data_IF_895209225929
#
_entry.id   IF_895209225929
#
_cell.length_a   1.000
_cell.length_b   1.000
_cell.length_c   1.000
_cell.angle_alpha   90.00
_cell.angle_beta   90.00
_cell.angle_gamma   90.00
#
_symmetry.space_group_name_H-M   'P 1'
#
loop_
_entity.id
_entity.type
_entity.pdbx_description
1 polymer ?
#
# COMPACT_ATOMS: atom_id res chain seq x y z
N UNK A 1 9.59 13.23 8.48
CA UNK A 1 7.79 12.49 8.97
C UNK A 1 7.55 10.98 10.12
N UNK A 2 6.68 10.97 10.52
CA UNK A 2 5.90 10.08 11.73
C UNK A 2 6.29 8.77 10.98
N UNK A 3 6.77 7.57 11.08
CA UNK A 3 6.83 6.34 10.16
C UNK A 3 5.04 5.85 10.16
N UNK A 4 4.80 6.45 11.85
CA UNK A 4 3.60 5.94 11.75
C UNK A 4 2.04 6.89 10.63
N UNK A 5 2.47 7.62 10.93
CA UNK A 5 1.60 8.99 9.60
C UNK A 5 1.90 8.65 8.39
N UNK A 6 3.19 8.25 7.74
CA UNK A 6 3.05 7.53 6.49
C UNK A 6 2.92 6.50 6.17
N UNK A 7 3.11 5.20 7.36
CA UNK A 7 2.54 3.72 7.25
C UNK A 7 0.87 3.94 6.95
N UNK A 8 0.18 4.77 8.03
CA UNK A 8 -1.04 4.72 8.04
C UNK A 8 -1.33 5.71 6.67
N UNK A 9 -0.93 6.52 5.92
CA UNK A 9 -1.14 7.20 4.85
C UNK A 9 -0.94 5.72 3.88
N UNK A 10 0.21 5.60 3.44
CA UNK A 10 0.52 4.23 2.94
C UNK A 10 -1.14 2.75 2.64
N UNK A 11 -1.35 2.80 4.03
CA UNK A 11 -2.53 1.87 4.11
C UNK A 11 -3.73 2.35 3.55
N UNK A 12 -4.18 3.67 3.74
CA UNK A 12 -5.79 4.76 3.09
C UNK A 12 -5.51 4.18 1.75
N UNK A 13 -4.35 4.71 0.99
CA UNK A 13 -3.76 4.76 -0.38
C UNK A 13 -4.16 2.91 -0.97
N UNK A 14 -3.70 2.13 -0.54
CA UNK A 14 -3.93 0.91 -1.13
C UNK A 14 -5.45 0.53 -0.74
N UNK A 15 -6.40 0.88 -0.22
CA UNK A 15 -7.25 0.43 0.33
C UNK A 15 -8.71 1.11 -0.85
N UNK A 16 -7.85 2.56 -0.98
CA UNK A 16 -8.81 3.44 -2.13
C UNK A 16 -8.25 2.55 -3.74
N UNK A 17 -6.98 1.90 -3.78
CA UNK A 17 -6.36 1.10 -4.94
C UNK A 17 -7.15 -0.10 -4.74
N UNK A 18 -7.62 -0.58 -3.58
CA UNK A 18 -8.05 -2.13 -3.96
C UNK A 18 -10.00 -1.55 -4.37
N UNK A 19 -10.45 -0.59 -3.42
CA UNK A 19 -11.66 -0.28 -4.22
C UNK A 19 -11.90 0.32 -5.33
N UNK A 20 -10.90 1.41 -6.25
CA UNK A 20 -10.99 1.04 -7.79
C UNK A 20 -10.61 0.24 -8.32
N UNK A 21 -10.06 -0.93 -7.96
CA UNK A 21 -10.29 -2.29 -8.52
C UNK A 21 -11.56 -2.76 -8.39
N UNK A 22 -11.91 -2.98 -7.45
CA UNK A 22 -12.82 -3.88 -7.43
C UNK A 22 -14.30 -3.29 -8.57
N UNK A 23 -14.20 -1.60 -8.74
CA UNK A 23 -15.00 -0.68 -9.44
C UNK A 23 -14.69 -1.05 -11.02
N UNK A 24 -13.44 -1.68 -11.45
CA UNK A 24 -12.82 -1.88 -12.57
C UNK A 24 -12.37 -0.30 -13.02
N UNK A 25 -12.20 0.95 -12.44
CA UNK A 25 -11.93 2.17 -12.11
C UNK A 25 -9.91 2.17 -12.09
N UNK A 26 -9.34 1.55 -13.37
CA UNK A 26 -8.19 1.89 -13.62
C UNK A 26 -7.49 3.10 -13.07
N UNK A 27 -7.91 4.04 -14.13
CA UNK A 27 -6.99 5.24 -13.95
C UNK A 27 -7.38 5.89 -12.52
N UNK A 28 -8.23 5.70 -11.91
CA UNK A 28 -8.17 5.74 -10.34
C UNK A 28 -7.01 5.25 -9.35
N UNK A 29 -7.34 3.64 -9.86
CA UNK A 29 -6.04 2.86 -8.95
C UNK A 29 -4.88 3.59 -9.34
N UNK A 30 -4.24 3.86 -10.74
CA UNK A 30 -3.59 4.25 -11.10
C UNK A 30 -2.92 5.94 -10.29
N UNK A 31 -3.33 6.53 -10.25
CA UNK A 31 -3.71 7.63 -9.38
C UNK A 31 -3.11 7.29 -7.44
N UNK A 32 -3.96 6.91 -7.08
CA UNK A 32 -3.50 6.16 -5.73
C UNK A 32 -2.38 5.37 -5.52
N UNK A 33 -1.86 4.84 -6.82
CA UNK A 33 -0.64 4.14 -6.26
C UNK A 33 0.56 4.78 -6.88
N UNK A 34 0.27 6.22 -7.48
CA UNK A 34 1.44 7.26 -7.28
C UNK A 34 1.40 7.81 -6.06
N UNK A 35 0.53 7.84 -5.49
CA UNK A 35 0.42 8.26 -3.89
C UNK A 35 0.86 7.73 -3.33
N UNK A 36 0.34 6.37 -2.81
CA UNK A 36 1.10 5.47 -2.36
C UNK A 36 2.60 4.95 -2.31
N UNK A 37 2.75 5.11 -3.69
CA UNK A 37 4.66 4.93 -4.12
C UNK A 37 5.28 6.27 -3.08
N UNK A 38 4.89 7.77 -3.20
CA UNK A 38 5.21 8.50 -2.25
C UNK A 38 5.52 8.14 -0.77
N UNK A 39 4.15 7.67 -0.41
CA UNK A 39 4.44 7.28 1.16
C UNK A 39 4.93 6.88 1.43
N UNK A 40 5.70 5.58 0.53
CA UNK A 40 6.84 4.49 0.96
C UNK A 40 8.06 5.12 1.05
N UNK A 41 8.21 6.22 0.22
CA UNK A 41 9.73 7.06 0.14
C UNK A 41 9.81 7.76 1.33
N UNK A 42 8.40 8.34 1.95
CA UNK A 42 8.62 9.40 3.03
C UNK A 42 9.34 8.08 4.73
N UNK A 43 8.68 6.68 4.35
CA UNK A 43 9.00 6.06 5.45
C UNK A 43 10.79 5.87 5.85
N UNK A 44 10.87 6.22 7.18
CA UNK A 44 12.76 5.92 7.35
C UNK A 44 13.03 4.28 7.86
N UNK A 45 13.25 3.19 6.78
CA UNK A 45 13.20 2.00 6.95
C UNK A 45 14.64 1.42 7.93
N UNK A 46 15.06 2.10 8.46
CA UNK A 46 15.78 2.18 9.45
C UNK A 46 14.67 1.81 10.92
N UNK A 47 13.93 2.74 11.36
CA UNK A 47 13.06 2.47 12.09
C UNK A 47 11.94 1.59 12.02
N UNK A 48 11.76 0.92 11.31
CA UNK A 48 10.73 -0.45 11.42
C UNK A 48 10.88 -1.37 11.34
N UNK A 49 10.44 -2.55 11.55
CA UNK A 49 10.43 -3.90 11.89
C UNK A 49 10.86 -4.33 10.02
N UNK A 50 11.66 -5.56 10.38
CA UNK A 50 12.22 -5.97 8.84
C UNK A 50 11.37 -6.47 7.85
N UNK A 51 9.97 -7.23 8.62
CA UNK A 51 9.25 -7.62 7.44
C UNK A 51 8.43 -6.12 6.70
N UNK A 52 8.30 -5.34 7.64
CA UNK A 52 7.73 -3.94 6.81
C UNK A 52 8.49 -3.97 5.83
N UNK A 53 9.53 -3.77 5.73
CA UNK A 53 10.81 -3.29 4.26
C UNK A 53 10.43 -4.18 3.59
N UNK A 54 10.10 -5.68 3.37
CA UNK A 54 10.11 -6.55 3.22
C UNK A 54 8.68 -6.42 2.11
N UNK A 55 7.41 -5.84 2.88
CA UNK A 55 5.99 -5.67 2.71
C UNK A 55 6.35 -4.88 1.70
N UNK A 56 6.85 -3.24 1.74
CA UNK A 56 7.13 -1.95 1.35
C UNK A 56 7.42 -2.20 -0.15
N UNK A 57 8.48 -3.49 -0.26
CA UNK A 57 9.28 -4.07 -1.99
C UNK A 57 8.13 -4.74 -2.29
N UNK A 58 7.15 -5.50 -1.42
CA UNK A 58 6.09 -6.82 -2.20
C UNK A 58 5.24 -5.77 -2.80
N UNK A 59 4.71 -4.96 -2.41
CA UNK A 59 3.31 -4.13 -2.63
C UNK A 59 3.28 -3.51 -3.60
N UNK A 60 3.98 -3.46 -4.59
CA UNK A 60 4.20 -2.64 -5.68
C UNK A 60 3.93 -4.13 -6.83
N UNK A 61 3.99 -5.03 -6.79
CA UNK A 61 3.67 -6.64 -7.65
C UNK A 61 2.12 -6.39 -8.03
N UNK A 62 1.08 -5.72 -7.05
CA UNK A 62 -0.10 -5.44 -7.39
C UNK A 62 0.03 -4.66 -9.20
N UNK A 63 0.61 -3.59 -9.43
CA UNK A 63 0.68 -3.47 -11.06
C UNK A 63 1.07 -4.21 -11.80
N UNK A 64 1.84 -5.66 -11.86
CA UNK A 64 1.85 -6.62 -12.67
C UNK A 64 1.12 -7.61 -12.77
N UNK A 65 0.41 -7.82 -11.64
CA UNK A 65 -0.38 -8.92 -11.48
C UNK A 65 -1.82 -8.61 -12.32
N UNK A 66 -2.29 -9.84 -13.51
CA UNK A 66 -2.69 -9.48 -14.87
C UNK A 66 -4.18 -9.50 -14.33
N UNK A 67 -4.54 -10.80 -13.33
CA UNK A 67 -5.92 -10.75 -13.05
C UNK A 67 -6.20 -9.58 -12.17
N UNK A 68 -7.38 -9.02 -12.70
CA UNK A 68 -7.77 -7.35 -12.30
C UNK A 68 -8.67 -7.66 -10.21
N UNK A 69 -9.38 -8.96 -9.87
CA UNK A 69 -9.96 -9.32 -8.78
C UNK A 69 -8.76 -9.55 -8.29
N UNK A 70 -7.74 -10.28 -7.93
CA UNK A 70 -6.57 -10.38 -7.33
C UNK A 70 -5.62 -9.54 -7.02
N UNK A 71 -6.03 -8.05 -8.28
CA UNK A 71 -4.89 -6.88 -7.87
C UNK A 71 -5.77 -6.06 -6.52
N UNK A 72 -7.21 -6.27 -6.65
CA UNK A 72 -8.00 -5.93 -5.47
C UNK A 72 -7.70 -6.34 -4.15
N UNK A 73 -7.84 -7.48 -3.99
CA UNK A 73 -7.63 -8.39 -2.61
C UNK A 73 -6.00 -8.12 -2.22
N UNK A 74 -5.32 -7.73 -3.02
CA UNK A 74 -3.60 -8.13 -2.74
C UNK A 74 -3.75 -6.41 -2.35
N UNK A 75 -3.81 -5.50 -2.79
CA UNK A 75 -4.24 -3.86 -2.60
C UNK A 75 -5.03 -4.24 -0.95
N UNK A 76 -6.19 -4.62 -1.05
CA UNK A 76 -6.42 -4.97 0.49
C UNK A 76 -5.86 -5.53 1.02
N UNK A 77 -5.51 -7.02 1.26
CA UNK A 77 -4.36 -7.29 2.29
C UNK A 77 -3.17 -6.62 2.48
N UNK A 78 -2.17 -5.66 1.79
CA UNK A 78 -1.20 -5.08 1.56
C UNK A 78 -2.24 -3.49 2.80
N UNK A 79 -2.85 -3.01 2.41
CA UNK A 79 -3.77 -2.19 3.13
C UNK A 79 -3.61 -2.61 4.92
N UNK A 80 -4.47 -3.66 5.06
CA UNK A 80 -4.44 -4.38 6.87
C UNK A 80 -2.85 -4.55 7.50
N UNK A 81 -1.99 -4.78 6.43
CA UNK A 81 -0.53 -4.95 7.02
C UNK A 81 -0.28 -3.88 7.19
N UNK A 82 -0.27 -2.94 6.60
CA UNK A 82 0.36 -1.27 6.69
C UNK A 82 -0.33 -1.11 8.07
N UNK A 83 -1.53 -0.79 8.15
CA UNK A 83 -2.08 -0.20 8.69
C UNK A 83 -2.33 -0.95 10.57
N UNK A 84 -1.95 -2.04 10.80
CA UNK A 84 -1.44 -3.17 11.47
C UNK A 84 -0.18 -2.50 11.98
N UNK A 85 0.57 -2.29 10.51
CA UNK A 85 2.08 -2.20 11.19
C UNK A 85 2.23 -0.53 11.73
N UNK A 86 1.34 0.08 11.35
CA UNK A 86 1.21 1.98 12.12
C UNK A 86 0.41 1.94 13.41
N UNK A 87 0.01 0.60 13.64
CA UNK A 87 -0.38 0.42 14.94
C UNK A 87 0.28 -0.16 15.94
N UNK A 88 1.40 -0.48 15.41
CA UNK A 88 2.37 -0.77 16.10
C UNK A 88 3.55 -0.66 15.98
N UNK A 89 4.01 0.84 16.01
CA UNK A 89 4.83 1.77 15.70
C UNK A 89 4.67 2.95 16.81
#
# INVERSE_FOLDING_TARGET
>A
MDNKIALSSLALDLKRIALAYHRGSEKVAQRFFKEAIKRKEEIDVLKIKPYIVKLLEKFENIKIEKDHQKRAEDALMYSFLFQNAALKQ
#
